data_IF_411667411624
#
_entry.id   IF_411667411624
#
_cell.length_a   1.000
_cell.length_b   1.000
_cell.length_c   1.000
_cell.angle_alpha   90.00
_cell.angle_beta   90.00
_cell.angle_gamma   90.00
#
_symmetry.space_group_name_H-M   'P 1'
#
loop_
_entity.id
_entity.type
_entity.pdbx_description
1 polymer ?
#
# COMPACT_ATOMS: atom_id res chain seq x y z
N UNK A 1 -1.19 2.38 -19.42
CA UNK A 1 -0.24 2.75 -19.09
C UNK A 1 0.50 1.56 -18.06
N UNK A 2 1.32 0.35 -18.69
CA UNK A 2 1.85 -0.62 -17.56
C UNK A 2 2.62 0.09 -16.15
N UNK A 3 2.22 -0.80 -15.03
CA UNK A 3 2.52 -0.27 -13.79
C UNK A 3 4.19 -0.89 -13.81
N UNK A 4 5.25 0.18 -14.37
CA UNK A 4 6.62 -0.23 -14.23
C UNK A 4 7.59 -0.88 -13.19
N UNK A 5 7.44 0.41 -12.35
CA UNK A 5 7.85 0.44 -10.92
C UNK A 5 7.57 -0.03 -10.11
N UNK A 6 8.38 -0.86 -8.95
CA UNK A 6 8.45 -1.59 -8.80
C UNK A 6 8.87 -1.38 -6.87
N UNK A 7 7.76 -0.69 -5.79
CA UNK A 7 8.31 -0.08 -4.39
C UNK A 7 8.60 -1.96 -3.87
N UNK A 8 9.99 -1.87 -3.36
CA UNK A 8 10.08 -2.94 -2.41
C UNK A 8 10.17 -1.81 -0.90
N UNK A 9 9.64 -2.59 0.28
CA UNK A 9 9.78 -1.46 1.25
C UNK A 9 10.18 -3.05 2.42
N UNK A 10 10.84 -2.55 3.66
CA UNK A 10 11.13 -3.45 4.76
C UNK A 10 10.21 -2.91 5.93
N UNK A 11 9.25 -3.71 6.45
CA UNK A 11 8.18 -3.94 7.32
C UNK A 11 8.79 -4.61 8.69
N UNK A 12 8.48 -4.26 10.11
CA UNK A 12 8.74 -4.48 11.15
C UNK A 12 7.58 -5.67 11.26
N UNK A 13 7.47 -7.34 11.68
CA UNK A 13 6.83 -8.24 11.60
C UNK A 13 5.23 -7.38 12.03
N UNK A 14 5.53 -6.40 12.96
CA UNK A 14 3.78 -6.09 13.59
C UNK A 14 3.00 -4.77 12.43
N UNK A 15 4.21 -4.20 12.11
CA UNK A 15 3.09 -3.57 10.98
C UNK A 15 2.55 -4.45 9.30
N UNK A 16 3.88 -5.91 9.51
CA UNK A 16 3.26 -6.31 8.08
C UNK A 16 1.95 -7.23 8.34
N UNK A 17 1.94 -7.89 9.97
CA UNK A 17 0.82 -8.50 10.26
C UNK A 17 -0.22 -7.38 10.12
N UNK A 18 -0.34 -5.74 10.81
CA UNK A 18 -1.45 -4.94 11.04
C UNK A 18 -1.57 -4.53 9.50
N UNK A 19 -1.06 -5.07 8.68
CA UNK A 19 -1.58 -4.67 6.65
C UNK A 19 -2.34 -5.99 6.13
N UNK A 20 -1.24 -7.37 6.84
CA UNK A 20 -2.39 -8.41 6.20
C UNK A 20 -3.57 -8.58 7.07
N UNK A 21 -3.61 -8.21 8.14
CA UNK A 21 -4.89 -7.68 8.85
C UNK A 21 -6.27 -7.25 8.00
N UNK A 22 -5.86 -5.54 7.71
CA UNK A 22 -6.50 -4.58 7.15
C UNK A 22 -7.14 -5.36 5.84
N UNK A 23 -5.79 -5.77 4.84
CA UNK A 23 -5.93 -6.60 3.83
C UNK A 23 -7.37 -7.15 3.56
N UNK A 24 -6.71 -8.08 4.57
CA UNK A 24 -8.11 -9.68 4.69
C UNK A 24 -9.39 -9.14 5.04
N UNK A 25 -9.65 -8.00 5.66
CA UNK A 25 -10.68 -6.99 6.31
C UNK A 25 -11.66 -7.13 5.24
N UNK A 26 -11.00 -6.40 4.31
CA UNK A 26 -11.08 -5.39 2.89
C UNK A 26 -10.96 -6.16 1.96
N UNK A 27 -11.14 -7.70 1.92
CA UNK A 27 -10.82 -8.76 0.54
C UNK A 27 -10.22 -7.61 -0.47
N UNK A 28 -8.93 -7.55 -0.06
CA UNK A 28 -8.07 -6.90 -1.01
C UNK A 28 -6.53 -7.30 -0.80
N UNK A 29 -6.01 -6.78 -1.81
CA UNK A 29 -4.45 -7.28 -1.78
C UNK A 29 -3.50 -6.13 -1.01
N UNK A 30 -3.04 -6.07 -0.10
CA UNK A 30 -1.66 -5.36 0.65
C UNK A 30 -1.37 -4.20 -0.34
N UNK A 31 -1.21 -4.60 -1.64
CA UNK A 31 -0.59 -3.81 -2.83
C UNK A 31 -1.67 -2.43 -3.04
N UNK A 32 -2.61 -3.13 -2.90
CA UNK A 32 -4.22 -2.36 -3.01
C UNK A 32 -4.11 -1.42 -2.03
N UNK A 33 -3.95 -2.06 -0.65
CA UNK A 33 -4.26 -1.22 0.65
C UNK A 33 -3.06 0.33 0.56
N UNK A 34 -1.61 0.20 0.33
CA UNK A 34 -0.60 0.68 0.02
C UNK A 34 -1.38 1.90 -1.66
N UNK A 35 -1.59 1.64 -2.26
CA UNK A 35 -1.94 2.40 -3.52
C UNK A 35 -3.03 3.23 -3.34
N UNK A 36 -4.22 2.95 -1.90
CA UNK A 36 -5.00 3.37 -1.93
C UNK A 36 -4.76 4.73 -0.80
N UNK A 37 -3.56 4.53 -0.12
CA UNK A 37 -2.72 5.69 0.55
C UNK A 37 -2.26 6.39 -0.53
N UNK A 38 -1.51 5.93 -0.96
CA UNK A 38 -1.02 6.65 -2.11
C UNK A 38 -1.76 8.00 -2.95
N UNK A 39 -3.04 7.47 -3.41
CA UNK A 39 -4.22 8.23 -4.28
C UNK A 39 -4.62 9.33 -3.09
N UNK A 40 -4.28 9.17 -2.03
CA UNK A 40 -4.62 10.09 -0.92
C UNK A 40 -3.74 10.98 -0.26
N UNK A 41 -2.06 10.87 -1.15
CA UNK A 41 -1.37 11.76 -0.78
C UNK A 41 -1.86 13.33 -1.57
N UNK A 42 -1.03 14.41 -0.70
CA UNK A 42 -1.36 15.11 -1.53
C UNK A 42 -0.63 15.72 -3.10
N UNK A 43 -1.24 16.01 -4.01
CA UNK A 43 -0.82 16.36 -5.32
C UNK A 43 0.35 17.37 -4.83
N UNK A 44 1.74 16.89 -5.46
CA UNK A 44 2.62 17.93 -5.47
C UNK A 44 1.97 19.49 -5.92
N UNK A 45 2.11 20.24 -5.64
CA UNK A 45 2.38 21.57 -6.05
C UNK A 45 3.79 21.74 -6.43
N UNK A 46 3.36 21.94 -7.69
CA UNK A 46 4.74 22.36 -8.60
C UNK A 46 4.64 24.29 -8.48
#
# INVERSE_FOLDING_TARGET
MTKDEVLKIRLSSEDLERLKAYAKQKDVSMAQVLREYIKRLPKPTL
#
